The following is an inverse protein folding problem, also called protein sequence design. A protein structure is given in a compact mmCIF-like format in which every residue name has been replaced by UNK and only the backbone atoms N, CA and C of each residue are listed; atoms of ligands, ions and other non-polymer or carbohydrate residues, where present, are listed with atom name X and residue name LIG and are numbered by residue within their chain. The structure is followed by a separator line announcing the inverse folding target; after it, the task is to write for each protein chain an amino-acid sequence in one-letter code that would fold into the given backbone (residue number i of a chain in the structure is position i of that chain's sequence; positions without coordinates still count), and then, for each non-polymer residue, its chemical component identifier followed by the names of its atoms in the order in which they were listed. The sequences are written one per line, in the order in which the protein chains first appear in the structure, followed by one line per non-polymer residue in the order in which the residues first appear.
data_IF_929625384028
#
_entry.id   IF_929625384028
#
_cell.length_a   1.000
_cell.length_b   1.000
_cell.length_c   1.000
_cell.angle_alpha   90.00
_cell.angle_beta   90.00
_cell.angle_gamma   90.00
#
_symmetry.space_group_name_H-M   'P 1'
#
loop_
_entity.id
_entity.type
_entity.pdbx_description
1 polymer ?
#
# COMPACT_ATOMS: atom_id res chain seq x y z
N UNK A 1 -5.04 104.43 -24.67
CA UNK A 1 -5.86 104.41 -23.46
C UNK A 1 -5.79 103.15 -23.77
N UNK A 2 -5.84 102.36 -22.24
CA UNK A 2 -5.67 100.10 -22.44
C UNK A 2 -4.20 99.89 -22.45
N UNK A 3 -3.55 99.47 -21.85
CA UNK A 3 -2.23 98.52 -21.77
C UNK A 3 -2.99 96.85 -21.50
N UNK A 4 -2.24 96.57 -22.36
CA UNK A 4 -2.30 94.91 -22.42
C UNK A 4 -0.82 94.00 -22.08
N UNK A 5 -0.89 93.67 -20.82
CA UNK A 5 0.15 93.31 -20.43
C UNK A 5 0.04 91.68 -20.46
N UNK A 6 1.73 91.54 -21.37
CA UNK A 6 1.53 89.99 -21.75
C UNK A 6 2.12 89.38 -20.34
N UNK A 7 1.54 87.90 -19.83
CA UNK A 7 2.35 87.08 -19.04
C UNK A 7 3.06 85.94 -19.94
N UNK A 8 4.31 85.75 -20.07
CA UNK A 8 4.81 85.11 -20.44
C UNK A 8 4.99 83.59 -19.50
N UNK A 9 4.28 82.63 -20.10
CA UNK A 9 4.48 81.15 -18.69
C UNK A 9 5.65 80.28 -19.32
N UNK A 10 6.49 80.23 -18.14
CA UNK A 10 7.55 79.64 -18.66
C UNK A 10 7.33 77.95 -18.50
N UNK A 11 6.94 77.36 -18.88
CA UNK A 11 6.53 75.91 -19.17
C UNK A 11 8.07 75.28 -18.66
N UNK A 12 8.08 75.15 -17.41
CA UNK A 12 9.07 73.51 -17.01
C UNK A 12 8.97 72.78 -17.20
N UNK A 13 9.71 71.85 -18.07
CA UNK A 13 9.44 70.28 -18.68
C UNK A 13 10.50 69.21 -17.90
N UNK A 14 9.69 68.95 -16.39
CA UNK A 14 10.66 68.24 -15.80
C UNK A 14 10.60 66.28 -16.11
N UNK A 15 11.48 66.29 -16.60
CA UNK A 15 11.71 65.16 -17.12
C UNK A 15 12.32 64.24 -16.02
N UNK A 16 11.10 63.50 -15.37
CA UNK A 16 11.30 61.95 -14.83
C UNK A 16 12.27 61.24 -15.59
N UNK A 17 13.45 60.70 -15.06
CA UNK A 17 13.95 59.78 -15.46
C UNK A 17 13.61 58.65 -14.71
N UNK A 18 13.05 57.77 -14.79
CA UNK A 18 12.31 56.52 -14.61
C UNK A 18 13.49 55.42 -14.62
N UNK A 19 14.55 55.62 -13.88
CA UNK A 19 15.49 54.42 -13.33
C UNK A 19 14.26 52.87 -13.56
N UNK A 20 14.36 51.89 -14.41
CA UNK A 20 13.34 50.66 -14.19
C UNK A 20 14.64 50.11 -14.01
N UNK A 21 14.47 49.72 -12.17
CA UNK A 21 15.21 49.01 -11.58
C UNK A 21 14.48 47.30 -12.12
N UNK A 22 15.74 46.59 -13.05
CA UNK A 22 14.88 44.81 -13.27
C UNK A 22 14.37 44.81 -11.78
N UNK A 23 12.89 44.41 -11.16
CA UNK A 23 12.52 43.66 -10.34
C UNK A 23 12.85 41.93 -11.07
N UNK A 24 13.95 42.05 -10.28
CA UNK A 24 14.48 40.25 -10.51
C UNK A 24 13.33 39.60 -10.66
N UNK A 25 12.86 38.89 -11.70
CA UNK A 25 11.88 37.80 -11.02
C UNK A 25 12.83 36.34 -10.27
N UNK A 26 12.39 36.42 -8.95
CA UNK A 26 12.40 35.69 -8.46
C UNK A 26 11.73 34.43 -9.08
N UNK A 27 12.55 33.72 -10.32
CA UNK A 27 11.76 32.08 -10.14
C UNK A 27 11.76 31.12 -8.77
N UNK A 28 10.59 31.27 -7.99
CA UNK A 28 10.60 30.52 -7.25
C UNK A 28 10.78 28.82 -7.51
N UNK A 29 11.78 29.16 -7.31
CA UNK A 29 11.96 26.95 -7.95
C UNK A 29 10.95 25.77 -7.32
N UNK A 30 10.81 25.43 -8.86
CA UNK A 30 9.66 24.42 -9.07
C UNK A 30 9.55 23.15 -7.77
N UNK A 31 8.56 23.41 -6.92
CA UNK A 31 8.81 22.87 -6.06
C UNK A 31 8.64 21.37 -6.24
N UNK A 32 9.54 20.14 -6.46
CA UNK A 32 9.70 18.91 -6.75
C UNK A 32 9.22 18.12 -5.84
N UNK A 33 8.34 17.80 -5.38
CA UNK A 33 7.67 16.73 -3.86
C UNK A 33 7.70 15.20 -4.76
N UNK A 34 8.40 14.58 -3.56
CA UNK A 34 8.36 13.14 -3.92
C UNK A 34 7.10 12.86 -3.39
N UNK A 35 6.12 12.05 -4.20
CA UNK A 35 5.00 11.68 -3.46
C UNK A 35 4.81 10.06 -3.04
N UNK A 36 4.42 10.29 -1.89
CA UNK A 36 4.06 8.53 -1.89
C UNK A 36 2.54 8.30 -1.27
N UNK A 37 1.98 7.16 -2.08
CA UNK A 37 0.29 6.94 -2.44
C UNK A 37 0.25 5.65 -1.18
N UNK A 38 -0.92 6.12 -0.45
CA UNK A 38 -1.23 4.75 0.56
C UNK A 38 -2.47 4.43 0.46
N UNK A 39 -2.84 3.52 0.32
CA UNK A 39 -4.25 3.03 0.72
C UNK A 39 -4.59 2.80 1.98
N UNK A 40 -5.82 3.45 2.06
CA UNK A 40 -6.06 3.40 3.46
C UNK A 40 -7.29 4.71 3.88
N UNK A 41 -8.19 4.32 4.88
CA UNK A 41 -9.74 4.92 4.82
C UNK A 41 -9.60 6.28 5.95
N UNK A 42 -8.28 6.08 6.78
CA UNK A 42 -8.31 6.97 8.00
C UNK A 42 -7.05 7.91 6.94
N UNK A 43 -7.03 8.87 6.41
CA UNK A 43 -6.29 9.95 6.30
C UNK A 43 -5.38 10.54 7.43
N UNK A 44 -6.17 11.19 8.14
CA UNK A 44 -5.14 11.25 9.66
C UNK A 44 -3.95 10.06 10.02
N UNK A 45 -4.86 9.17 10.14
CA UNK A 45 -3.57 7.69 10.67
C UNK A 45 -2.65 7.83 9.58
N UNK A 46 -3.04 7.48 8.40
CA UNK A 46 -2.31 7.34 6.85
C UNK A 46 -1.02 8.88 7.19
N UNK A 47 -1.29 9.67 7.15
CA UNK A 47 -0.40 10.91 6.63
C UNK A 47 0.71 10.88 8.53
N UNK A 48 -0.11 10.64 9.80
CA UNK A 48 0.72 10.64 10.78
C UNK A 48 2.02 9.65 10.60
N UNK A 49 1.10 8.69 10.37
CA UNK A 49 2.59 7.40 10.03
C UNK A 49 3.34 7.08 9.02
N UNK A 50 3.02 7.96 8.19
CA UNK A 50 4.29 7.92 6.81
C UNK A 50 4.81 9.35 6.48
N UNK A 51 3.85 10.12 6.71
CA UNK A 51 4.88 11.78 6.56
C UNK A 51 6.41 11.56 7.26
N UNK A 52 6.55 11.57 8.48
CA UNK A 52 8.08 11.77 8.67
C UNK A 52 8.89 10.34 7.97
N UNK A 53 8.74 9.11 7.41
CA UNK A 53 9.29 8.50 6.48
C UNK A 53 9.60 8.96 5.13
N UNK A 54 8.03 9.78 4.35
CA UNK A 54 8.58 10.41 3.42
C UNK A 54 9.00 11.50 3.32
N UNK A 55 8.85 12.51 3.88
CA UNK A 55 10.34 13.48 4.59
C UNK A 55 11.69 13.35 4.67
N UNK A 56 12.03 11.98 5.16
CA UNK A 56 13.45 11.77 5.68
C UNK A 56 13.95 10.93 4.37
N UNK A 57 13.37 10.48 3.36
CA UNK A 57 13.98 9.82 2.19
C UNK A 57 13.69 11.22 1.30
N UNK A 58 12.59 12.01 1.65
CA UNK A 58 12.83 13.39 0.46
C UNK A 58 14.17 14.02 0.50
N UNK A 59 13.94 14.15 1.73
CA UNK A 59 15.37 15.20 2.81
C UNK A 59 16.98 14.31 2.10
N UNK A 60 17.07 13.45 1.99
CA UNK A 60 18.10 12.16 1.18
C UNK A 60 18.16 12.72 -0.03
N UNK A 61 17.24 12.84 -1.12
CA UNK A 61 17.12 13.29 -2.27
C UNK A 61 17.31 14.13 -2.45
N UNK A 62 17.48 15.30 -1.79
CA UNK A 62 17.49 16.84 -1.53
C UNK A 62 18.91 16.74 -3.37
N UNK A 63 20.28 16.05 -2.94
CA UNK A 63 20.87 16.52 -3.92
C UNK A 63 20.37 16.11 -5.44
N UNK A 64 19.16 15.43 -5.85
CA UNK A 64 18.60 15.06 -6.65
C UNK A 64 17.68 16.17 -7.47
N UNK A 65 17.65 17.20 -6.85
CA UNK A 65 16.36 18.61 -6.68
C UNK A 65 14.62 18.05 -6.03
N UNK A 66 15.27 17.25 -5.33
CA UNK A 66 13.65 16.95 -4.49
C UNK A 66 13.86 17.73 -3.33
N UNK A 67 12.18 18.33 -3.29
CA UNK A 67 12.05 19.85 -1.90
C UNK A 67 11.73 19.50 -0.91
N UNK A 68 10.92 18.35 -1.14
CA UNK A 68 10.01 17.71 0.16
C UNK A 68 9.24 16.50 -0.28
N UNK A 69 8.93 16.13 0.36
CA UNK A 69 8.07 14.87 0.82
C UNK A 69 6.43 15.25 1.13
N UNK A 70 5.66 14.04 0.18
CA UNK A 70 4.04 14.24 0.25
C UNK A 70 3.33 12.95 0.32
N UNK A 71 2.67 12.72 1.52
CA UNK A 71 2.10 11.36 1.33
C UNK A 71 0.26 11.56 0.63
N UNK A 72 0.28 10.97 0.37
CA UNK A 72 -1.15 11.11 -0.58
C UNK A 72 -2.26 9.91 -0.40
N UNK A 73 -3.01 10.38 0.25
CA UNK A 73 -3.94 9.17 0.94
C UNK A 73 -4.92 8.95 0.33
N UNK A 74 -5.51 7.89 -0.19
CA UNK A 74 -6.36 7.06 -1.31
C UNK A 74 -7.26 6.01 -0.98
N UNK A 75 -8.45 6.15 -1.19
CA UNK A 75 -9.36 4.73 -0.87
C UNK A 75 -9.30 3.74 -1.47
N UNK A 76 -8.80 3.31 -2.54
CA UNK A 76 -8.73 2.16 -3.34
C UNK A 76 -7.78 2.31 -4.25
N UNK A 77 -7.32 1.03 -5.08
CA UNK A 77 -6.33 0.25 -5.33
C UNK A 77 -6.10 1.02 -6.64
N UNK A 78 -7.49 1.00 -7.35
CA UNK A 78 -7.77 1.73 -8.51
C UNK A 78 -7.50 3.05 -8.40
N UNK A 79 -7.61 3.52 -7.59
CA UNK A 79 -7.52 5.27 -7.61
C UNK A 79 -5.95 5.38 -7.45
N UNK A 80 -5.41 4.63 -6.91
CA UNK A 80 -3.74 4.37 -6.81
C UNK A 80 -3.46 4.30 -8.06
N UNK A 81 -3.64 3.58 -8.65
CA UNK A 81 -3.48 2.66 -10.09
C UNK A 81 -3.82 3.98 -11.30
N UNK A 82 -4.64 5.22 -10.92
CA UNK A 82 -5.08 6.49 -11.78
C UNK A 82 -4.18 7.55 -11.10
N UNK A 83 -3.67 7.33 -9.87
CA UNK A 83 -2.72 8.05 -9.08
C UNK A 83 -0.90 8.16 -9.69
N UNK A 84 -0.48 6.64 -10.64
CA UNK A 84 -0.02 6.51 -10.67
C UNK A 84 0.42 6.66 -12.38
N UNK A 85 -0.42 6.55 -12.56
CA UNK A 85 -0.51 6.83 -14.29
C UNK A 85 -1.12 8.49 -14.89
N UNK A 86 -1.26 9.17 -13.61
CA UNK A 86 -1.50 10.33 -13.72
C UNK A 86 -0.14 11.58 -13.40
N UNK A 87 0.90 10.55 -12.84
CA UNK A 87 2.14 11.36 -12.29
C UNK A 87 2.30 11.50 -11.09
N UNK A 88 0.91 11.99 -10.23
CA UNK A 88 0.67 12.08 -9.17
C UNK A 88 1.01 11.54 -8.31
N UNK A 89 1.50 10.32 -8.23
CA UNK A 89 2.42 8.77 -7.13
C UNK A 89 3.74 8.99 -7.72
N UNK A 90 4.39 8.92 -7.43
CA UNK A 90 6.15 8.98 -7.48
C UNK A 90 6.35 7.10 -6.94
N UNK A 91 5.72 7.14 -5.77
CA UNK A 91 6.56 5.84 -5.28
C UNK A 91 5.29 5.42 -4.19
N UNK A 92 4.95 3.88 -3.60
CA UNK A 92 3.95 3.39 -2.72
C UNK A 92 4.56 2.48 -2.10
N UNK A 93 3.87 1.74 -0.89
CA UNK A 93 3.95 0.34 -0.64
C UNK A 93 2.47 0.13 -0.62
N UNK A 94 2.47 -1.35 -0.74
CA UNK A 94 1.35 -2.01 -0.70
C UNK A 94 1.59 -4.01 -0.24
N UNK A 95 0.36 -4.46 0.00
CA UNK A 95 0.68 -5.58 -0.27
C UNK A 95 0.75 -6.08 -1.52
N UNK A 96 1.18 -7.59 -1.52
CA UNK A 96 1.26 -8.34 -2.58
C UNK A 96 0.12 -8.41 -4.03
N UNK A 97 -0.30 -8.54 -3.33
CA UNK A 97 -1.55 -8.88 -4.27
C UNK A 97 -2.30 -7.69 -4.97
N UNK A 98 -2.15 -6.07 -4.25
CA UNK A 98 -2.64 -5.22 -4.99
C UNK A 98 -1.55 -4.61 -5.52
N UNK A 99 -0.07 -4.69 -5.27
CA UNK A 99 1.05 -4.63 -6.15
C UNK A 99 1.05 -4.99 -7.24
N UNK A 100 0.85 -6.78 -7.32
CA UNK A 100 0.68 -7.30 -9.14
C UNK A 100 -0.02 -6.64 -9.82
N UNK A 101 -1.71 -5.91 -9.05
CA UNK A 101 -2.06 -5.29 -9.88
C UNK A 101 -2.36 -4.29 -10.12
N UNK A 102 -1.31 -3.78 -9.47
CA UNK A 102 -0.72 -2.16 -10.06
C UNK A 102 0.46 -2.42 -11.28
N UNK A 103 1.09 -3.50 -10.88
CA UNK A 103 2.46 -4.30 -11.92
C UNK A 103 1.96 -3.87 -13.09
N UNK A 104 0.57 -4.62 -13.51
CA UNK A 104 -0.11 -4.93 -14.56
C UNK A 104 -1.08 -4.04 -15.34
N UNK A 105 -1.44 -3.21 -14.10
CA UNK A 105 -2.53 -2.44 -15.06
C UNK A 105 -2.01 -0.84 -15.48
N UNK A 106 -0.75 -0.63 -14.68
CA UNK A 106 -0.02 0.38 -14.63
C UNK A 106 1.77 0.70 -14.98
N UNK A 107 2.11 -0.78 -15.05
CA UNK A 107 3.30 -1.02 -15.30
C UNK A 107 4.39 -0.71 -13.98
N UNK A 108 3.84 -0.38 -13.12
CA UNK A 108 4.43 0.20 -11.35
C UNK A 108 5.37 -1.15 -11.17
N UNK A 109 6.38 -0.49 -10.50
CA UNK A 109 7.85 -1.67 -10.87
C UNK A 109 8.08 -1.76 -9.36
N UNK A 110 8.20 -3.15 -8.67
CA UNK A 110 8.37 -2.94 -7.47
C UNK A 110 10.12 -3.20 -7.06
N UNK A 111 10.75 -2.94 -6.34
CA UNK A 111 12.02 -2.07 -6.03
C UNK A 111 12.48 -2.54 -5.02
N UNK A 112 11.84 -2.89 -3.76
CA UNK A 112 12.29 -3.28 -2.49
C UNK A 112 11.05 -3.93 -1.84
N UNK A 113 11.14 -4.67 -0.78
CA UNK A 113 10.98 -5.58 0.21
C UNK A 113 10.68 -4.87 1.58
N UNK A 114 9.66 -4.82 2.42
CA UNK A 114 9.87 -4.24 3.64
C UNK A 114 9.35 -5.31 4.81
N UNK A 115 10.18 -5.75 5.77
CA UNK A 115 10.73 -6.38 6.90
C UNK A 115 9.57 -5.81 8.08
N UNK A 116 8.55 -6.56 8.20
CA UNK A 116 7.27 -6.42 9.21
C UNK A 116 8.48 -7.29 10.90
N UNK A 117 8.89 -7.24 12.20
CA UNK A 117 8.54 -8.20 13.26
C UNK A 117 9.75 -8.74 12.33
N UNK A 118 10.99 -8.43 12.08
CA UNK A 118 12.21 -9.28 11.62
C UNK A 118 11.64 -10.47 10.40
N UNK A 119 10.78 -10.17 9.64
CA UNK A 119 10.08 -11.26 8.92
C UNK A 119 10.04 -10.61 7.36
N UNK A 120 10.89 -10.98 6.74
CA UNK A 120 10.41 -10.93 5.16
C UNK A 120 9.33 -11.05 4.51
N UNK A 121 8.94 -11.79 4.90
CA UNK A 121 7.80 -12.53 4.38
C UNK A 121 6.94 -13.63 5.22
N UNK A 122 6.13 -13.34 4.84
CA UNK A 122 4.31 -13.77 5.84
C UNK A 122 3.41 -15.04 4.95
N UNK A 123 2.83 -15.82 5.48
CA UNK A 123 2.20 -16.37 4.99
C UNK A 123 0.56 -16.47 5.43
N UNK A 124 -0.59 -17.21 5.15
CA UNK A 124 -1.89 -17.11 5.17
C UNK A 124 -1.56 -18.46 5.81
N UNK A 125 -3.14 -18.72 6.95
CA UNK A 125 -3.40 -19.39 7.37
C UNK A 125 -4.91 -19.45 7.72
N UNK A 126 -5.51 -20.99 7.42
CA UNK A 126 -6.86 -21.37 7.58
C UNK A 126 -6.65 -21.85 9.35
N UNK A 127 -7.72 -21.33 9.71
CA UNK A 127 -7.71 -21.22 11.25
C UNK A 127 -9.37 -21.90 11.91
N UNK A 128 -10.06 -22.68 12.57
CA UNK A 128 -11.07 -23.29 12.68
C UNK A 128 -10.81 -23.62 14.32
N UNK A 129 -11.79 -23.57 15.48
CA UNK A 129 -11.88 -24.09 16.30
C UNK A 129 -11.54 -25.64 16.79
N UNK A 130 -10.68 -25.78 17.98
CA UNK A 130 -10.54 -27.16 18.03
C UNK A 130 -11.18 -28.31 18.38
N UNK A 131 -12.50 -27.50 19.06
CA UNK A 131 -13.32 -28.31 19.10
C UNK A 131 -14.74 -28.32 17.90
N UNK A 132 -14.35 -28.10 16.76
CA UNK A 132 -15.01 -28.33 15.82
C UNK A 132 -15.21 -29.47 14.88
N UNK A 133 -14.35 -30.28 15.09
CA UNK A 133 -14.26 -31.63 14.33
C UNK A 133 -13.50 -31.20 12.36
N UNK A 134 -12.97 -29.69 12.71
CA UNK A 134 -12.65 -30.05 11.63
C UNK A 134 -11.00 -30.16 11.50
N UNK A 135 -10.63 -31.02 10.94
CA UNK A 135 -8.49 -31.53 10.82
C UNK A 135 -7.98 -31.07 9.64
N UNK A 136 -9.26 -31.23 8.38
CA UNK A 136 -7.86 -30.37 7.45
C UNK A 136 -8.51 -29.94 6.22
N UNK A 137 -8.30 -29.69 4.82
CA UNK A 137 -8.81 -28.81 3.97
C UNK A 137 -10.15 -29.39 3.53
N UNK A 138 -10.33 -30.55 3.66
CA UNK A 138 -11.38 -30.96 2.65
C UNK A 138 -12.68 -31.35 3.83
N UNK A 139 -12.58 -31.40 5.34
CA UNK A 139 -13.56 -31.07 6.08
C UNK A 139 -14.22 -29.61 6.19
N UNK A 140 -13.48 -29.11 5.11
CA UNK A 140 -13.82 -27.72 4.95
C UNK A 140 -15.77 -27.54 3.78
N UNK A 141 -15.55 -28.69 3.33
CA UNK A 141 -16.81 -29.42 2.43
C UNK A 141 -18.50 -28.92 2.66
N UNK A 142 -19.37 -27.71 2.55
CA UNK A 142 -19.97 -28.03 2.74
C UNK A 142 -20.34 -26.94 4.18
N UNK A 143 -18.79 -26.20 4.62
CA UNK A 143 -19.15 -25.07 5.85
C UNK A 143 -19.04 -23.98 5.19
N UNK A 144 -18.73 -23.49 6.25
CA UNK A 144 -18.83 -20.97 6.03
C UNK A 144 -17.40 -21.12 6.21
N UNK A 145 -16.38 -20.38 5.70
CA UNK A 145 -15.37 -20.15 5.37
C UNK A 145 -15.41 -18.47 5.57
N UNK A 146 -14.53 -17.36 6.32
CA UNK A 146 -14.73 -15.78 6.18
C UNK A 146 -13.16 -15.99 5.79
N UNK A 147 -13.40 -15.23 4.40
CA UNK A 147 -11.85 -13.94 4.24
C UNK A 147 -12.47 -12.71 4.55
N UNK A 148 -10.89 -12.05 4.47
CA UNK A 148 -11.13 -10.65 4.52
C UNK A 148 -11.58 -9.60 3.17
N UNK A 149 -11.31 -8.59 2.94
CA UNK A 149 -10.99 -7.60 1.51
C UNK A 149 -10.88 -9.08 0.52
N UNK A 150 -11.24 -8.93 -0.56
CA UNK A 150 -10.54 -8.85 -1.84
C UNK A 150 -9.30 -8.76 -2.23
N UNK A 151 -8.92 -7.41 -1.81
CA UNK A 151 -7.47 -7.42 -2.04
C UNK A 151 -6.72 -7.94 -0.94
N UNK A 152 -7.03 -8.36 -0.03
CA UNK A 152 -6.29 -8.45 1.02
C UNK A 152 -5.28 -10.26 0.52
N UNK A 153 -4.14 -10.20 0.84
CA UNK A 153 -3.30 -11.00 0.26
C UNK A 153 -3.40 -12.28 1.05
N UNK A 154 -2.85 -12.22 2.66
CA UNK A 154 -3.00 -13.35 3.40
C UNK A 154 -4.42 -14.06 3.70
N UNK A 155 -5.28 -12.82 3.66
CA UNK A 155 -6.63 -13.41 4.54
C UNK A 155 -7.40 -13.69 3.16
N UNK A 156 -7.48 -13.36 1.96
CA UNK A 156 -8.29 -13.53 0.94
C UNK A 156 -7.31 -14.37 0.04
N UNK A 157 -6.42 -13.78 -0.85
CA UNK A 157 -5.56 -14.04 -2.14
C UNK A 157 -5.08 -16.05 -1.43
N UNK A 158 -4.30 -15.72 -0.79
CA UNK A 158 -3.17 -17.10 -0.41
C UNK A 158 -4.02 -17.78 -0.11
N UNK A 159 -4.96 -17.47 0.61
CA UNK A 159 -5.90 -19.05 1.17
C UNK A 159 -6.94 -19.51 0.08
N UNK A 160 -7.24 -18.75 -0.61
CA UNK A 160 -7.89 -19.02 -2.07
C UNK A 160 -7.18 -19.71 -3.14
N UNK A 161 -5.91 -19.39 -3.33
CA UNK A 161 -4.81 -20.13 -4.21
C UNK A 161 -4.53 -21.47 -3.28
N UNK A 162 -4.42 -21.43 -1.89
CA UNK A 162 -3.99 -23.00 -1.34
C UNK A 162 -5.89 -24.13 -1.69
N UNK A 163 -6.26 -23.45 -1.42
CA UNK A 163 -7.74 -24.13 -1.77
C UNK A 163 -8.10 -24.46 -3.09
N UNK A 164 -7.56 -23.76 -4.02
CA UNK A 164 -7.66 -24.13 -5.51
C UNK A 164 -6.69 -24.89 -5.80
N UNK A 165 -5.31 -24.93 -5.23
CA UNK A 165 -4.37 -26.14 -5.34
C UNK A 165 -4.59 -27.60 -5.11
N UNK A 166 -5.70 -27.47 -3.96
CA UNK A 166 -6.43 -29.02 -3.25
C UNK A 166 -7.12 -28.83 -3.97
N UNK A 167 -8.04 -28.35 -5.29
CA UNK A 167 -9.28 -28.74 -6.42
C UNK A 167 -10.27 -28.26 -5.32
N UNK A 168 -10.38 -27.67 -4.09
CA UNK A 168 -12.01 -27.38 -3.57
C UNK A 168 -12.03 -25.67 -4.21
N UNK A 169 -13.34 -26.35 -4.40
CA UNK A 169 -14.31 -25.37 -4.93
C UNK A 169 -14.82 -24.13 -3.74
N UNK A 170 -15.25 -22.83 -4.01
CA UNK A 170 -15.15 -21.78 -3.38
C UNK A 170 -16.21 -21.20 -3.74
N UNK A 171 -17.32 -20.75 -3.01
CA UNK A 171 -18.31 -20.11 -3.60
C UNK A 171 -19.28 -19.09 -2.21
N UNK A 172 -19.82 -18.10 -3.05
CA UNK A 172 -19.92 -16.64 -1.91
C UNK A 172 -21.55 -17.73 -1.56
N UNK A 173 -21.35 -17.00 -0.39
CA UNK A 173 -23.03 -17.12 0.43
C UNK A 173 -23.23 -16.16 1.30
N UNK A 174 -24.47 -16.21 1.63
CA UNK A 174 -25.17 -15.05 2.69
C UNK A 174 -25.65 -16.23 3.76
N UNK A 175 -25.41 -15.23 4.57
CA UNK A 175 -25.57 -16.25 6.05
C UNK A 175 -26.55 -15.55 6.56
N UNK A 176 -27.55 -16.40 7.78
CA UNK A 176 -27.44 -17.99 7.42
C UNK A 176 -27.96 -18.57 6.04
N UNK A 177 -27.15 -19.36 5.45
CA UNK A 177 -27.42 -19.84 4.28
C UNK A 177 -26.65 -21.20 3.98
N UNK A 178 -27.75 -21.84 2.84
CA UNK A 178 -27.25 -23.24 2.52
C UNK A 178 -25.99 -23.71 1.92
N UNK A 179 -25.11 -24.39 2.31
CA UNK A 179 -23.60 -24.23 1.41
C UNK A 179 -23.72 -25.84 0.63
N UNK A 180 -23.60 -26.01 -0.40
CA UNK A 180 -23.32 -27.05 -1.56
C UNK A 180 -22.66 -27.99 -0.78
N UNK A 181 -22.88 -29.49 -0.76
CA UNK A 181 -21.84 -30.31 -0.14
C UNK A 181 -20.56 -30.42 -0.51
N UNK A 182 -20.39 -29.97 -1.86
CA UNK A 182 -19.04 -30.32 -2.16
C UNK A 182 -18.34 -29.40 -2.77
N UNK A 183 -18.95 -28.00 -2.52
CA UNK A 183 -18.51 -26.60 -2.07
C UNK A 183 -18.06 -26.17 -0.78
N UNK A 184 -17.34 -24.91 -0.78
CA UNK A 184 -16.47 -24.41 0.63
C UNK A 184 -17.68 -23.17 0.77
N UNK A 185 -18.56 -22.60 0.93
CA UNK A 185 -19.70 -21.13 1.38
C UNK A 185 -18.42 -20.09 1.77
N UNK A 186 -18.65 -19.43 1.63
CA UNK A 186 -17.19 -17.82 2.04
C UNK A 186 -18.23 -16.84 1.97
N UNK A 187 -17.86 -15.93 3.08
CA UNK A 187 -18.08 -14.29 3.08
C UNK A 187 -16.92 -13.96 3.20
N UNK A 188 -17.56 -12.75 2.98
CA UNK A 188 -16.17 -11.50 3.39
C UNK A 188 -16.58 -10.67 4.54
N UNK A 189 -15.52 -10.45 5.52
CA UNK A 189 -15.46 -9.99 6.33
C UNK A 189 -14.50 -8.59 5.97
N UNK A 190 -15.76 -7.47 7.25
CA UNK A 190 -14.76 -6.03 7.13
C UNK A 190 -13.42 -5.81 7.95
N UNK A 191 -12.02 -4.96 8.13
CA UNK A 191 -11.63 -4.66 9.04
C UNK A 191 -11.15 -5.81 9.81
N UNK A 192 -10.46 -6.69 9.12
CA UNK A 192 -9.67 -7.94 10.45
C UNK A 192 -10.71 -8.53 10.90
N UNK A 193 -12.00 -8.67 10.47
CA UNK A 193 -12.87 -9.23 11.40
C UNK A 193 -13.21 -10.93 11.39
N UNK A 194 -12.35 -11.37 10.54
CA UNK A 194 -12.48 -12.68 9.79
C UNK A 194 -12.48 -13.71 11.12
N UNK A 195 -11.80 -13.47 12.07
CA UNK A 195 -11.13 -14.28 13.46
C UNK A 195 -12.29 -14.34 14.81
N UNK A 196 -13.19 -12.88 14.24
CA UNK A 196 -14.06 -12.59 15.38
C UNK A 196 -15.25 -13.57 15.22
N UNK A 197 -15.66 -13.21 14.01
CA UNK A 197 -16.37 -14.25 13.08
C UNK A 197 -16.74 -15.58 13.34
N UNK A 198 -15.05 -16.35 13.15
CA UNK A 198 -15.16 -18.08 13.59
C UNK A 198 -15.36 -18.13 15.43
N UNK A 199 -14.25 -16.97 16.14
CA UNK A 199 -14.39 -17.32 17.74
C UNK A 199 -16.00 -16.98 18.00
N UNK A 200 -17.16 -16.36 17.32
CA UNK A 200 -18.31 -15.83 18.00
C UNK A 200 -19.08 -17.30 17.21
N UNK A 201 -18.52 -18.14 16.85
CA UNK A 201 -19.14 -18.98 15.84
C UNK A 201 -20.69 -18.90 14.79
N UNK A 202 -20.02 -17.67 13.83
CA UNK A 202 -20.77 -17.40 12.89
C UNK A 202 -20.43 -17.86 11.47
N UNK A 203 -19.03 -18.59 11.78
CA UNK A 203 -18.60 -19.09 10.42
C UNK A 203 -17.47 -20.56 11.03
N UNK A 204 -17.41 -21.45 10.50
CA UNK A 204 -16.35 -22.69 10.60
C UNK A 204 -15.07 -22.33 10.44
N UNK A 205 -14.68 -21.73 9.56
CA UNK A 205 -13.45 -21.49 9.59
C UNK A 205 -13.08 -19.75 8.91
N UNK A 206 -12.01 -19.55 9.08
CA UNK A 206 -11.20 -18.16 9.28
C UNK A 206 -9.83 -18.01 8.69
N UNK A 207 -9.70 -16.98 7.76
CA UNK A 207 -8.47 -16.56 7.28
C UNK A 207 -7.84 -15.71 7.68
N UNK A 208 -6.45 -15.53 8.07
CA UNK A 208 -5.98 -14.65 8.17
C UNK A 208 -4.32 -14.71 8.05
N UNK A 209 -3.03 -13.98 8.37
CA UNK A 209 -1.61 -14.50 8.66
C UNK A 209 -1.20 -14.68 9.63
N UNK A 210 -0.37 -15.83 9.56
CA UNK A 210 0.22 -16.44 10.95
C UNK A 210 0.48 -15.55 11.95
N UNK A 211 0.76 -14.26 11.83
CA UNK A 211 1.30 -13.23 12.83
C UNK A 211 0.30 -12.80 13.73
N UNK A 212 -1.24 -12.98 12.96
CA UNK A 212 -2.35 -12.15 13.56
C UNK A 212 -2.61 -13.33 14.60
N UNK A 213 -2.37 -14.70 14.18
CA UNK A 213 -2.93 -15.62 15.09
C UNK A 213 -2.03 -15.71 16.37
N UNK A 214 -0.44 -15.40 16.51
CA UNK A 214 0.76 -15.34 17.38
C UNK A 214 0.17 -14.52 18.10
N UNK A 215 -0.12 -12.93 17.39
CA UNK A 215 -0.36 -11.86 18.35
C UNK A 215 -2.06 -12.06 19.23
N UNK A 216 -2.76 -12.69 19.24
CA UNK A 216 -3.74 -13.21 19.11
C UNK A 216 -3.42 -13.49 20.88
N UNK A 217 -4.41 -12.91 22.15
CA UNK A 217 -4.65 -13.51 23.87
C UNK A 217 -4.64 -15.00 23.65
N UNK A 218 -4.39 -15.07 24.75
CA UNK A 218 -4.02 -16.88 24.83
C UNK A 218 -4.77 -17.29 24.80
N UNK A 219 -5.58 -16.67 25.68
CA UNK A 219 -7.48 -17.52 25.35
C UNK A 219 -8.07 -17.86 24.56
N UNK A 220 -8.04 -16.84 23.98
CA UNK A 220 -8.69 -16.90 22.38
C UNK A 220 -7.88 -18.52 21.22
N UNK A 221 -6.49 -17.63 21.24
CA UNK A 221 -5.62 -18.32 20.99
C UNK A 221 -5.55 -19.89 21.03
N UNK A 222 -5.48 -20.54 21.86
CA UNK A 222 -5.48 -21.59 22.35
C UNK A 222 -6.53 -22.36 22.26
N UNK A 223 -8.23 -21.78 22.41
CA UNK A 223 -9.23 -22.49 21.28
C UNK A 223 -8.79 -22.61 20.15
N UNK A 224 -7.96 -22.15 19.28
CA UNK A 224 -8.01 -22.55 17.71
C UNK A 224 -7.12 -23.20 17.42
N UNK A 225 -6.98 -23.92 16.35
CA UNK A 225 -5.90 -24.61 15.40
C UNK A 225 -6.16 -24.19 14.30
N UNK A 226 -4.87 -24.15 13.71
CA UNK A 226 -4.50 -23.79 12.28
C UNK A 226 -4.54 -25.43 11.42
N UNK A 227 -5.36 -25.45 10.49
CA UNK A 227 -5.65 -26.59 9.55
C UNK A 227 -4.69 -26.51 8.29
N UNK A 228 -4.32 -25.47 7.44
CA UNK A 228 -3.36 -25.41 6.55
C UNK A 228 -3.12 -23.79 6.70
N UNK A 229 -1.80 -23.82 5.86
CA UNK A 229 -0.40 -22.74 5.81
C UNK A 229 -0.39 -22.45 4.11
N UNK A 230 -0.24 -21.40 3.64
CA UNK A 230 -0.34 -20.77 2.11
C UNK A 230 1.26 -21.14 1.89
N UNK A 231 2.09 -21.19 0.62
CA UNK A 231 3.73 -20.61 0.76
C UNK A 231 3.43 -19.19 1.10
N UNK A 232 4.38 -18.92 1.36
CA UNK A 232 4.81 -17.72 1.65
C UNK A 232 4.93 -16.59 0.97
N UNK A 233 5.02 -15.74 1.07
CA UNK A 233 5.22 -14.42 0.11
C UNK A 233 5.82 -13.51 0.93
N UNK A 234 6.70 -12.24 -0.15
CA UNK A 234 6.98 -11.18 0.39
C UNK A 234 6.08 -10.01 1.09
N UNK A 235 6.25 -9.96 2.64
CA UNK A 235 5.18 -9.14 3.63
C UNK A 235 4.44 -7.55 3.26
N UNK A 236 5.40 -6.94 2.79
CA UNK A 236 4.62 -5.50 1.83
C UNK A 236 6.02 -4.74 0.91
N UNK A 237 5.59 -4.99 -0.19
CA UNK A 237 6.26 -4.12 -1.24
C UNK A 237 6.60 -3.15 -1.53
N UNK A 238 7.78 -1.75 -1.72
CA UNK A 238 7.93 -0.91 -2.23
C UNK A 238 7.74 -1.00 -4.15
N UNK A 239 6.72 -0.08 -4.74
CA UNK A 239 7.09 0.14 -5.81
C UNK A 239 7.64 1.55 -6.22
N UNK A 240 7.56 1.61 -7.63
CA UNK A 240 7.54 3.47 -8.27
C UNK A 240 6.57 3.09 -9.55
N UNK A 241 6.27 4.25 -9.72
CA UNK A 241 5.79 4.86 -11.16
C UNK A 241 6.98 3.83 -12.05
N UNK A 242 6.37 3.71 -13.44
CA UNK A 242 7.39 3.04 -14.44
C UNK A 242 7.98 4.32 -15.29
N UNK A 243 7.82 5.26 -15.03
CA UNK A 243 8.67 6.74 -15.49
C UNK A 243 8.99 7.52 -14.86
N UNK A 244 9.06 7.21 -13.40
CA UNK A 244 10.47 7.83 -12.73
C UNK A 244 11.95 7.96 -13.23
N UNK A 245 12.09 9.17 -12.70
CA UNK A 245 13.66 9.41 -12.98
C UNK A 245 14.27 8.66 -12.35
N UNK A 246 15.51 7.61 -13.63
CA UNK A 246 16.47 6.43 -12.97
C UNK A 246 17.44 7.24 -12.10
N UNK A 247 17.83 8.34 -11.71
CA UNK A 247 18.47 8.83 -11.04
C UNK A 247 17.89 8.67 -9.34
N UNK A 248 16.43 9.06 -9.73
CA UNK A 248 15.59 9.31 -8.56
C UNK A 248 15.35 7.60 -7.79
N UNK A 249 15.41 7.11 -8.69
CA UNK A 249 14.80 5.83 -8.45
C UNK A 249 16.02 4.89 -8.17
N UNK A 250 17.29 5.31 -8.51
CA UNK A 250 18.40 4.48 -7.56
C UNK A 250 18.70 5.06 -6.54
N UNK A 251 18.77 6.83 -6.29
CA UNK A 251 18.69 7.68 -5.09
C UNK A 251 17.46 6.62 -4.22
N UNK A 252 16.75 6.58 -4.04
CA UNK A 252 15.51 6.01 -3.21
C UNK A 252 15.28 4.72 -2.88
N UNK A 253 16.21 3.41 -3.64
CA UNK A 253 16.72 2.46 -3.47
C UNK A 253 17.59 2.80 -2.38
N UNK A 254 19.10 3.19 -2.46
CA UNK A 254 19.78 3.32 -1.33
C UNK A 254 19.59 3.90 -0.59
N UNK A 255 18.41 4.97 -0.34
CA UNK A 255 18.27 5.68 0.55
C UNK A 255 17.66 4.59 1.74
N UNK A 256 16.59 3.61 0.72
CA UNK A 256 15.53 2.80 2.02
C UNK A 256 16.61 1.55 2.24
N UNK A 257 17.49 1.12 1.43
CA UNK A 257 18.60 -0.22 1.64
C UNK A 257 19.60 0.20 2.94
N UNK A 258 19.47 1.46 3.27
CA UNK A 258 20.46 2.17 4.15
C UNK A 258 19.88 2.50 5.48
N UNK A 259 18.76 2.93 5.91
CA UNK A 259 17.48 3.24 6.76
C UNK A 259 17.79 2.12 7.91
N UNK A 260 18.14 0.93 8.08
CA UNK A 260 18.52 0.61 9.24
C UNK A 260 20.24 0.83 9.66
N UNK A 261 20.83 1.17 8.89
CA UNK A 261 22.42 1.49 9.21
C UNK A 261 22.50 3.01 9.77
N UNK A 262 21.95 3.89 10.28
CA UNK A 262 21.93 4.47 10.66
C UNK A 262 20.72 5.10 12.21
N UNK A 263 21.30 6.04 12.79
CA UNK A 263 20.20 6.00 14.21
C UNK A 263 18.90 6.60 13.79
N UNK A 264 18.89 7.77 12.89
CA UNK A 264 18.06 8.70 12.41
C UNK A 264 16.87 7.94 10.90
N UNK A 265 17.55 6.95 10.68
CA UNK A 265 16.98 5.96 9.82
C UNK A 265 16.43 4.79 10.74
N UNK A 266 16.70 4.32 11.23
CA UNK A 266 16.71 3.59 12.59
C UNK A 266 15.13 4.01 13.39
N UNK A 267 15.41 5.08 13.75
CA UNK A 267 14.37 5.95 14.52
C UNK A 267 13.22 6.17 13.49
N UNK A 268 13.37 6.43 12.50
CA UNK A 268 11.92 6.47 11.45
C UNK A 268 11.50 4.83 11.36
N UNK A 269 12.19 3.84 11.37
CA UNK A 269 11.83 2.34 10.80
C UNK A 269 11.13 2.09 11.61
N UNK A 270 11.40 2.20 13.02
CA UNK A 270 10.63 2.22 14.22
C UNK A 270 9.42 2.44 14.20
N UNK A 271 9.56 4.03 13.83
CA UNK A 271 7.92 4.69 13.82
C UNK A 271 6.90 4.26 12.63
N UNK A 272 7.45 2.70 12.38
CA UNK A 272 6.48 2.83 10.78
C UNK A 272 5.91 0.79 11.51
N UNK A 273 5.18 1.09 12.36
CA UNK A 273 4.57 0.04 12.58
C UNK A 273 5.11 -1.32 12.61
N UNK A 274 6.07 -1.60 13.22
CA UNK A 274 6.93 -2.91 13.23
C UNK A 274 7.66 -3.18 12.07
N UNK A 275 8.28 -2.11 11.61
CA UNK A 275 9.40 -2.34 10.14
C UNK A 275 10.64 -2.18 10.53
N UNK A 276 11.18 -3.24 10.16
CA UNK A 276 12.66 -3.60 10.85
C UNK A 276 13.56 -3.48 10.19
N UNK A 277 13.04 -3.34 9.27
CA UNK A 277 14.25 -3.40 7.27
C UNK A 277 13.78 -3.41 6.00
N UNK A 278 13.96 -2.45 5.11
CA UNK A 278 14.15 -2.58 3.45
C UNK A 278 15.34 -3.16 3.20
N UNK A 279 14.60 -4.09 2.39
CA UNK A 279 15.83 -4.67 1.29
C UNK A 279 15.66 -5.11 -0.09
N UNK A 280 16.19 -5.39 -0.94
CA UNK A 280 15.78 -5.62 -2.28
C UNK A 280 15.08 -6.82 -2.88
N UNK A 281 14.59 -6.51 -3.89
CA UNK A 281 13.38 -8.19 -3.75
C UNK A 281 14.49 -9.49 -4.49
N UNK A 282 14.41 -10.13 -3.62
CA UNK A 282 14.87 -11.73 -4.36
C UNK A 282 14.38 -11.96 -4.99
N UNK A 283 15.07 -12.69 -6.29
CA UNK A 283 14.64 -13.62 -7.31
C UNK A 283 13.29 -14.23 -6.76
N UNK A 284 13.60 -15.15 -6.00
CA UNK A 284 12.68 -16.20 -5.50
C UNK A 284 10.74 -15.12 -5.10
N UNK A 285 11.61 -14.13 -4.38
CA UNK A 285 9.96 -13.35 -4.22
C UNK A 285 9.56 -12.44 -4.84
N UNK A 286 10.20 -12.57 -6.08
CA UNK A 286 9.53 -12.03 -7.63
C UNK A 286 8.68 -13.07 -8.31
N UNK A 287 9.34 -14.42 -8.06
CA UNK A 287 8.54 -15.35 -8.98
C UNK A 287 7.46 -15.18 -7.95
N UNK A 288 7.35 -15.81 -7.09
CA UNK A 288 6.02 -15.61 -6.12
C UNK A 288 5.00 -14.51 -6.19
N UNK A 289 5.44 -13.70 -7.03
CA UNK A 289 4.82 -12.48 -7.19
C UNK A 289 3.69 -13.05 -8.35
N UNK A 290 5.00 -13.46 -9.48
CA UNK A 290 4.15 -13.66 -10.66
C UNK A 290 3.00 -14.92 -10.35
N UNK A 291 3.54 -15.78 -9.62
CA UNK A 291 2.59 -17.37 -9.12
C UNK A 291 0.86 -16.21 -8.73
N UNK A 292 0.74 -15.35 -7.67
CA UNK A 292 -0.17 -14.39 -7.34
C UNK A 292 -0.81 -13.98 -8.44
N UNK A 293 0.24 -13.04 -8.63
CA UNK A 293 -0.65 -12.28 -10.55
C UNK A 293 -1.37 -13.11 -11.32
N UNK A 294 -0.94 -14.42 -11.47
CA UNK A 294 -1.50 -15.31 -12.17
C UNK A 294 -2.89 -16.10 -11.80
N UNK A 295 -2.76 -16.31 -10.47
CA UNK A 295 -3.75 -16.79 -9.87
C UNK A 295 -5.54 -15.17 -9.81
N UNK A 296 -4.36 -14.50 -9.19
CA UNK A 296 -5.80 -13.48 -9.37
C UNK A 296 -6.06 -12.81 -10.72
N UNK A 297 -5.42 -12.86 -11.97
CA UNK A 297 -6.06 -12.40 -12.95
C UNK A 297 -6.75 -13.63 -13.53
N UNK A 298 -6.42 -14.78 -13.35
CA UNK A 298 -7.25 -15.57 -13.74
C UNK A 298 -8.68 -16.25 -13.06
N UNK A 299 -8.62 -16.22 -11.68
CA UNK A 299 -9.26 -16.15 -10.77
C UNK A 299 -10.47 -14.67 -10.39
N UNK A 300 -9.99 -13.89 -10.41
CA UNK A 300 -10.79 -12.37 -10.03
C UNK A 300 -11.15 -11.81 -11.34
N UNK A 301 -10.12 -11.65 -12.23
CA UNK A 301 -10.85 -10.87 -13.90
C UNK A 301 -10.94 -10.00 -13.69
N UNK A 302 -11.69 -9.28 -14.14
CA UNK A 302 -12.49 -7.89 -14.04
C UNK A 302 -12.78 -7.50 -12.65
N UNK A 303 -13.23 -8.06 -11.29
CA UNK A 303 -13.11 -7.66 -10.43
C UNK A 303 -12.20 -6.75 -9.47
N UNK A 304 -10.91 -7.28 -9.99
CA UNK A 304 -9.84 -6.39 -10.03
C UNK A 304 -9.38 -4.71 -10.24
N UNK A 305 -10.82 -4.45 -10.96
CA UNK A 305 -11.21 -2.91 -11.27
C UNK A 305 -11.88 -2.24 -10.17
N UNK A 306 -12.76 -3.16 -8.99
CA UNK A 306 -13.37 -2.44 -8.10
C UNK A 306 -12.29 -2.29 -6.97
N UNK A 307 -11.50 -3.14 -6.68
CA UNK A 307 -10.12 -3.24 -5.16
C UNK A 307 -9.49 -1.18 -5.39
#
# INVERSE_FOLDING_TARGET
MMFYWQYMTILVIYVMLFSSVPVGQSFAAEEKLLTFGRVQDNPVRAIKDRQEFVDYVAKKLAPLGITGGRVSVIDKVSDLARGIKERKIDFFHDSVAATVVLAKKVNAIPIARQWKYNEAEYYSVIVVKKDSGIDGLNDLKGKVIAFDEPHSTSAHILPRMLLAENKLKVTPVVVPGKVEPDSIGYIHSSDDNALNLLVTGKVDAATTSHREVQNLRAEIRDGLKVIAKSMSVPRQIIAVRPDLDPKIMTGLKEVLFNLDKNAEGQGVLNRQQGTTNIDAMPPASLERMKEVEKFVFATLGKQVDSW
#
